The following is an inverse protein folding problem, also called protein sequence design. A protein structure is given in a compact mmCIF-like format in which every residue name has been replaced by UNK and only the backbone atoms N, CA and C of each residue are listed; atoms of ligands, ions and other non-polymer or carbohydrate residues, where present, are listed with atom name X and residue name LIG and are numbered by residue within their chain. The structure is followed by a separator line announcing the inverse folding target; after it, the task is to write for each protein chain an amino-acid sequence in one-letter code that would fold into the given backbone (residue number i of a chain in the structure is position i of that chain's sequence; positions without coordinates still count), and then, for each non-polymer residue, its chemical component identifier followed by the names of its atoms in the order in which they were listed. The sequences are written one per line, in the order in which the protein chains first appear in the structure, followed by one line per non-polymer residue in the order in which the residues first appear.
data_IF_582118780419
#
_entry.id   IF_582118780419
#
_cell.length_a   1.000
_cell.length_b   1.000
_cell.length_c   1.000
_cell.angle_alpha   90.00
_cell.angle_beta   90.00
_cell.angle_gamma   90.00
#
_symmetry.space_group_name_H-M   'P 1'
#
loop_
_entity.id
_entity.type
_entity.pdbx_description
1 polymer ?
#
# COMPACT_ATOMS: atom_id res chain seq x y z
N UNK A 1 -8.08 15.79 39.74
CA UNK A 1 -8.65 14.25 40.01
C UNK A 1 -9.11 13.86 38.80
N UNK A 2 -8.35 13.18 38.12
CA UNK A 2 -9.26 11.92 37.18
C UNK A 2 -10.21 10.65 37.35
N UNK A 3 -11.10 10.48 37.25
CA UNK A 3 -12.36 9.80 37.64
C UNK A 3 -11.25 8.36 37.53
N UNK A 4 -11.57 7.85 38.34
CA UNK A 4 -11.16 6.03 38.09
C UNK A 4 -11.68 5.32 36.88
N UNK A 5 -11.25 4.63 36.06
CA UNK A 5 -11.27 4.33 34.72
C UNK A 5 -12.18 3.06 35.54
N UNK A 6 -13.42 2.26 34.95
CA UNK A 6 -14.01 1.34 35.18
C UNK A 6 -13.18 0.10 34.74
N UNK A 7 -13.76 -0.64 35.81
CA UNK A 7 -13.43 -1.95 36.46
C UNK A 7 -12.83 -3.02 34.98
N UNK A 8 -13.96 -2.98 34.45
CA UNK A 8 -14.24 -3.70 33.06
C UNK A 8 -13.22 -3.31 32.15
N UNK A 9 -12.34 -2.40 31.89
CA UNK A 9 -11.63 -2.17 31.09
C UNK A 9 -11.01 -3.79 30.18
N UNK A 10 -10.82 -3.97 29.38
CA UNK A 10 -10.20 -4.93 28.07
C UNK A 10 -8.81 -4.59 28.31
N UNK A 11 -8.35 -3.35 28.23
CA UNK A 11 -7.09 -3.06 27.87
C UNK A 11 -6.22 -2.35 29.56
N UNK A 12 -6.60 -3.29 30.58
CA UNK A 12 -6.81 -3.00 31.84
C UNK A 12 -5.47 -3.98 32.35
N UNK A 13 -5.42 -5.16 31.67
CA UNK A 13 -3.85 -6.15 31.75
C UNK A 13 -2.40 -5.19 31.91
N UNK A 14 -1.72 -5.04 32.82
CA UNK A 14 -0.17 -4.45 32.57
C UNK A 14 0.50 -5.60 31.70
N UNK A 15 1.13 -5.15 30.57
CA UNK A 15 1.97 -5.82 29.63
C UNK A 15 2.69 -6.63 30.95
N UNK A 16 2.88 -7.94 31.13
CA UNK A 16 3.47 -8.44 31.88
C UNK A 16 5.03 -8.94 31.08
N UNK A 17 5.95 -8.61 31.80
CA UNK A 17 7.69 -8.49 31.05
C UNK A 17 7.47 -10.42 30.92
N UNK A 18 7.17 -10.53 29.87
CA UNK A 18 7.63 -11.93 29.54
C UNK A 18 8.72 -12.54 30.55
N UNK A 19 8.60 -13.70 30.86
CA UNK A 19 9.28 -14.13 31.42
C UNK A 19 10.39 -15.33 30.58
N UNK A 20 11.94 -15.10 30.18
CA UNK A 20 12.68 -16.25 29.27
C UNK A 20 12.11 -17.51 29.44
N UNK A 21 11.82 -18.24 29.96
CA UNK A 21 11.48 -19.85 29.87
C UNK A 21 9.75 -20.19 28.97
N UNK A 22 9.88 -19.30 28.04
CA UNK A 22 8.00 -19.04 27.64
C UNK A 22 8.57 -21.06 26.59
N UNK A 23 7.34 -21.21 27.05
CA UNK A 23 6.73 -22.35 26.19
C UNK A 23 6.98 -22.30 24.69
N UNK A 24 6.94 -23.33 23.76
CA UNK A 24 6.41 -22.81 22.27
C UNK A 24 5.56 -22.85 22.03
N UNK A 25 4.48 -23.33 22.53
CA UNK A 25 3.08 -23.37 22.51
C UNK A 25 2.69 -22.08 22.83
N UNK A 26 3.27 -21.38 22.91
CA UNK A 26 2.85 -19.37 23.71
C UNK A 26 2.27 -19.31 22.28
N UNK A 27 0.22 -18.68 22.39
CA UNK A 27 0.20 -18.08 21.12
C UNK A 27 0.82 -16.55 20.50
N UNK A 28 1.13 -15.99 22.07
CA UNK A 28 1.76 -14.84 21.38
C UNK A 28 3.02 -14.99 20.65
N UNK A 29 3.69 -15.84 20.35
CA UNK A 29 4.97 -16.21 19.75
C UNK A 29 4.25 -17.01 18.07
N UNK A 30 3.13 -17.41 18.17
CA UNK A 30 2.77 -17.61 17.16
C UNK A 30 2.83 -16.60 15.75
N UNK A 31 2.79 -16.92 14.55
CA UNK A 31 2.84 -16.02 13.73
C UNK A 31 1.24 -15.67 13.00
N UNK A 32 0.81 -14.64 12.73
CA UNK A 32 -0.79 -14.49 12.49
C UNK A 32 -0.83 -14.59 10.89
N UNK A 33 -1.12 -15.97 10.69
CA UNK A 33 -1.34 -16.38 9.83
C UNK A 33 -2.57 -16.09 8.57
N UNK A 34 -3.37 -15.17 9.29
CA UNK A 34 -4.28 -14.53 8.74
C UNK A 34 -3.92 -13.13 8.24
N UNK A 35 -2.92 -12.34 8.85
CA UNK A 35 -1.67 -11.05 8.35
C UNK A 35 -1.47 -11.64 7.06
N UNK A 36 -0.81 -12.79 6.87
CA UNK A 36 0.16 -13.25 6.31
C UNK A 36 -0.89 -13.36 4.57
N UNK A 37 -1.79 -13.91 5.34
CA UNK A 37 -2.73 -14.06 4.23
C UNK A 37 -3.73 -12.70 3.39
N UNK A 38 -3.67 -12.21 3.78
CA UNK A 38 -4.23 -10.85 3.26
C UNK A 38 -3.23 -10.17 2.69
N UNK A 39 -2.25 -10.00 3.29
CA UNK A 39 -0.99 -9.53 2.60
C UNK A 39 -0.39 -10.09 0.99
N UNK A 40 -0.26 -11.54 1.46
CA UNK A 40 -0.43 -12.12 0.34
C UNK A 40 -1.18 -12.18 -0.79
N UNK A 41 -2.47 -11.98 -0.27
CA UNK A 41 -3.58 -11.30 -1.14
C UNK A 41 -3.56 -10.38 -2.01
N UNK A 42 -3.18 -9.41 -1.32
CA UNK A 42 -2.93 -7.76 -1.61
C UNK A 42 -1.83 -7.97 -2.91
N UNK A 43 -0.47 -8.82 -2.30
CA UNK A 43 0.47 -8.66 -3.17
C UNK A 43 0.31 -9.52 -4.64
N UNK A 44 -0.33 -10.19 -4.43
CA UNK A 44 -0.98 -10.91 -6.35
C UNK A 44 -1.92 -9.68 -6.75
N UNK A 45 -2.75 -9.40 -6.34
CA UNK A 45 -3.41 -7.87 -7.01
C UNK A 45 -2.44 -6.90 -7.21
N UNK A 46 -1.59 -6.62 -6.63
CA UNK A 46 -0.86 -5.39 -6.82
C UNK A 46 0.24 -5.48 -8.04
N UNK A 47 0.74 -6.63 -8.52
CA UNK A 47 1.09 -7.18 -9.60
C UNK A 47 -0.22 -7.20 -11.01
N UNK A 48 -1.04 -7.21 -10.46
CA UNK A 48 -2.38 -7.04 -11.66
C UNK A 48 -2.43 -5.38 -12.11
N UNK A 49 -2.11 -4.69 -10.80
CA UNK A 49 -2.08 -2.77 -11.13
C UNK A 49 -0.96 -2.64 -12.08
N UNK A 50 0.48 -3.03 -11.68
CA UNK A 50 1.71 -2.41 -12.73
C UNK A 50 1.26 -3.54 -13.75
N UNK A 51 1.05 -4.61 -14.12
CA UNK A 51 0.98 -5.46 -15.18
C UNK A 51 0.02 -4.71 -16.01
N UNK A 52 -1.30 -4.15 -15.16
CA UNK A 52 -2.25 -3.49 -16.31
C UNK A 52 -1.34 -1.84 -17.00
N UNK A 53 -0.52 -1.43 -16.07
CA UNK A 53 -0.14 -0.22 -16.39
C UNK A 53 0.85 0.15 -17.70
N UNK A 54 1.55 -1.25 -17.96
CA UNK A 54 2.97 -1.99 -18.78
C UNK A 54 2.09 -2.57 -20.06
N UNK A 55 0.86 -2.59 -19.92
CA UNK A 55 0.29 -4.14 -20.85
C UNK A 55 -1.04 -3.18 -21.41
N UNK A 56 -1.77 -2.55 -21.09
CA UNK A 56 -2.95 -2.18 -21.56
C UNK A 56 -2.87 -0.79 -22.10
N UNK A 57 -3.53 -1.13 -23.80
CA UNK A 57 -3.39 0.24 -24.53
C UNK A 57 -3.97 1.44 -24.01
N UNK A 58 -5.18 1.24 -23.02
CA UNK A 58 -5.32 3.00 -23.39
C UNK A 58 -4.84 3.37 -22.07
N UNK A 59 -4.30 2.64 -20.58
CA UNK A 59 -3.77 2.67 -19.88
C UNK A 59 -2.10 3.67 -20.53
N UNK A 60 -1.69 2.62 -21.29
CA UNK A 60 -0.09 3.03 -22.24
C UNK A 60 -0.12 4.12 -22.61
N UNK A 61 -0.99 4.63 -22.66
CA UNK A 61 -1.81 6.29 -23.56
C UNK A 61 -1.64 7.47 -22.58
N UNK A 62 -1.50 7.40 -21.41
CA UNK A 62 -1.90 7.79 -20.37
C UNK A 62 -3.83 7.80 -20.09
N UNK A 63 -4.27 7.16 -20.32
CA UNK A 63 -5.86 7.09 -19.94
C UNK A 63 -5.68 6.40 -18.23
N UNK A 64 -6.38 7.36 -17.35
CA UNK A 64 -6.59 7.08 -16.13
C UNK A 64 -7.84 5.85 -16.13
N UNK A 65 -7.51 4.74 -15.47
CA UNK A 65 -9.15 3.77 -15.51
C UNK A 65 -10.06 4.14 -14.85
N UNK A 66 -9.93 4.90 -13.50
CA UNK A 66 -11.09 5.48 -13.36
C UNK A 66 -11.86 6.63 -13.95
N UNK A 67 -10.84 7.60 -14.92
CA UNK A 67 -11.59 8.31 -15.80
C UNK A 67 -13.35 8.00 -16.45
N UNK A 68 -14.40 8.59 -15.92
CA UNK A 68 -15.55 7.97 -16.49
C UNK A 68 -16.00 8.08 -17.97
N UNK A 69 -14.98 8.82 -18.46
CA UNK A 69 -14.89 9.44 -19.56
C UNK A 69 -13.99 8.48 -21.19
N UNK A 70 -13.54 7.47 -20.37
CA UNK A 70 -12.46 6.92 -21.14
C UNK A 70 -12.38 5.31 -20.90
N UNK A 71 -13.23 4.80 -19.00
CA UNK A 71 -12.99 3.81 -18.78
C UNK A 71 -14.13 2.83 -19.36
N UNK A 72 -14.25 1.83 -19.04
CA UNK A 72 -15.56 0.60 -18.58
C UNK A 72 -15.44 -0.36 -17.91
N UNK A 73 -16.71 -0.68 -17.40
CA UNK A 73 -16.82 -1.22 -15.92
C UNK A 73 -15.82 -1.85 -15.82
N UNK A 74 -15.50 -3.19 -16.54
CA UNK A 74 -14.06 -4.45 -16.24
C UNK A 74 -13.07 -3.82 -15.76
N UNK A 75 -12.67 -2.47 -16.97
CA UNK A 75 -11.20 -1.73 -16.46
C UNK A 75 -11.57 -1.54 -15.51
N UNK A 76 -12.09 -0.45 -15.18
CA UNK A 76 -12.76 0.57 -13.81
C UNK A 76 -12.48 -0.78 -11.84
N UNK A 77 -13.17 -1.87 -12.52
CA UNK A 77 -12.82 -2.97 -11.90
C UNK A 77 -11.57 -3.61 -11.05
N UNK A 78 -10.83 -3.67 -12.49
CA UNK A 78 -9.99 -4.20 -12.69
C UNK A 78 -8.64 -3.06 -11.44
N UNK A 79 -8.98 -1.97 -11.59
CA UNK A 79 -8.25 -0.77 -11.16
C UNK A 79 -8.69 -0.91 -10.09
N UNK A 80 -9.82 -1.06 -9.05
CA UNK A 80 -11.14 -1.09 -8.04
C UNK A 80 -10.09 -1.55 -7.42
N UNK A 81 -10.18 -2.98 -7.84
CA UNK A 81 -9.39 -4.48 -6.69
C UNK A 81 -8.15 -3.98 -6.35
N UNK A 82 -7.04 -3.22 -7.21
CA UNK A 82 -6.13 -3.11 -6.42
C UNK A 82 -6.16 -1.73 -5.41
N UNK A 83 -7.02 -0.99 -5.35
CA UNK A 83 -7.16 0.27 -4.25
C UNK A 83 -6.87 -0.30 -2.51
N UNK A 84 -7.55 -1.94 -2.61
CA UNK A 84 -6.81 -2.01 -1.79
C UNK A 84 -5.32 -2.30 -1.10
N UNK A 85 -4.61 -2.65 -1.73
CA UNK A 85 -2.68 -2.62 -1.81
C UNK A 85 -2.21 -2.13 -1.03
N UNK A 86 -2.40 -0.36 -1.29
CA UNK A 86 -1.25 -0.02 -0.17
C UNK A 86 -1.69 0.56 1.32
N UNK A 87 -3.25 0.90 1.07
CA UNK A 87 -3.92 1.01 2.22
C UNK A 87 -3.87 -0.32 3.79
N UNK A 88 -4.06 -1.85 2.90
CA UNK A 88 -3.79 -2.56 3.59
C UNK A 88 -2.28 -3.00 4.47
N UNK A 89 -1.40 -2.55 3.24
CA UNK A 89 0.25 -2.85 3.31
C UNK A 89 0.81 -2.18 4.15
N UNK A 90 -0.04 -0.72 4.66
CA UNK A 90 0.83 0.60 5.19
C UNK A 90 0.04 0.13 6.77
N UNK A 91 -1.10 0.12 6.93
CA UNK A 91 -1.71 -0.53 8.06
C UNK A 91 -1.19 -1.80 8.64
N UNK A 92 -1.15 -2.85 8.03
CA UNK A 92 -0.49 -4.03 8.45
C UNK A 92 0.85 -3.73 8.90
N UNK A 93 1.86 -3.09 8.25
CA UNK A 93 3.10 -2.37 8.26
C UNK A 93 3.20 -1.92 9.96
N UNK A 94 2.35 -1.22 10.39
CA UNK A 94 2.14 -0.84 11.71
C UNK A 94 1.87 -2.09 12.81
N UNK A 95 0.64 -2.35 12.81
CA UNK A 95 0.23 -3.45 13.46
C UNK A 95 1.55 -4.82 13.39
N UNK A 96 2.40 -4.78 12.64
CA UNK A 96 3.47 -5.85 12.49
C UNK A 96 4.37 -4.73 13.42
N UNK A 97 4.59 -3.56 13.36
CA UNK A 97 5.82 -2.76 14.64
C UNK A 97 5.08 -3.50 15.95
N UNK A 98 3.75 -3.16 15.88
CA UNK A 98 3.09 -3.32 17.30
C UNK A 98 3.53 -4.98 18.34
N UNK A 99 3.82 -5.54 17.26
CA UNK A 99 3.35 -7.56 17.12
C UNK A 99 4.76 -7.62 17.37
N UNK A 100 5.91 -6.69 16.93
CA UNK A 100 7.19 -6.73 17.64
C UNK A 100 7.49 -6.76 18.76
N UNK A 101 7.14 -5.42 19.43
CA UNK A 101 6.95 -4.79 20.52
C UNK A 101 5.97 -5.95 21.50
N UNK A 102 5.19 -6.25 21.34
CA UNK A 102 3.95 -7.58 22.06
C UNK A 102 5.17 -8.86 22.15
N UNK A 103 5.64 -9.04 21.22
CA UNK A 103 7.05 -10.22 21.49
C UNK A 103 8.14 -10.19 22.41
N UNK A 104 8.22 -8.57 22.83
CA UNK A 104 9.17 -8.41 23.76
C UNK A 104 10.11 -7.54 23.48
N UNK A 105 10.17 -7.48 21.96
CA UNK A 105 11.35 -5.91 21.82
C UNK A 105 10.96 -4.87 22.43
N UNK A 106 12.19 -3.78 23.01
CA UNK A 106 12.29 -2.69 23.66
C UNK A 106 11.77 -1.85 22.20
N UNK A 107 11.32 -0.77 23.17
CA UNK A 107 10.70 0.45 22.24
C UNK A 107 12.13 1.06 21.30
N UNK A 108 13.25 0.90 22.19
CA UNK A 108 14.41 1.88 21.79
C UNK A 108 14.79 0.91 20.49
N UNK A 109 14.95 -0.55 20.44
CA UNK A 109 15.44 -1.30 19.42
C UNK A 109 14.13 -1.34 18.36
N UNK A 110 12.67 -1.26 18.69
CA UNK A 110 12.19 -0.88 17.66
C UNK A 110 12.21 0.09 16.92
N UNK A 111 12.26 1.49 17.53
CA UNK A 111 12.79 2.48 16.93
C UNK A 111 13.57 2.65 16.30
N UNK A 112 14.82 2.45 16.63
CA UNK A 112 15.75 2.13 15.73
C UNK A 112 15.76 1.07 14.41
N UNK A 113 15.06 -0.05 14.68
CA UNK A 113 14.90 -1.17 13.38
C UNK A 113 13.86 -0.77 12.81
N UNK A 114 12.56 0.75 12.94
CA UNK A 114 11.91 1.74 12.41
C UNK A 114 12.71 2.74 11.40
N UNK A 115 13.00 2.91 12.23
CA UNK A 115 14.11 4.53 11.33
C UNK A 115 15.31 3.41 10.35
N UNK A 116 16.04 2.90 10.93
CA UNK A 116 16.98 1.42 9.87
C UNK A 116 16.16 1.29 8.37
N UNK A 117 15.47 0.60 9.13
CA UNK A 117 14.74 0.09 8.00
C UNK A 117 13.29 1.33 7.20
N UNK A 118 13.36 1.84 7.88
CA UNK A 118 12.42 3.34 6.72
C UNK A 118 13.54 3.94 5.95
N UNK A 119 14.43 3.93 5.90
CA UNK A 119 15.75 4.97 5.09
C UNK A 119 16.43 3.78 4.43
N UNK A 120 16.28 2.23 3.94
CA UNK A 120 16.73 1.11 3.99
C UNK A 120 15.29 1.02 2.23
N UNK A 121 13.94 1.57 3.21
CA UNK A 121 13.58 1.50 2.15
C UNK A 121 13.08 2.47 0.84
N UNK A 122 13.36 3.97 1.46
CA UNK A 122 13.46 5.08 0.90
C UNK A 122 14.45 4.86 -0.62
N UNK A 123 15.83 4.14 0.00
CA UNK A 123 17.14 3.80 -0.62
C UNK A 123 16.69 3.35 -1.80
N UNK A 124 15.92 1.96 -1.54
CA UNK A 124 14.99 1.03 -2.51
C UNK A 124 14.67 1.93 -3.58
N UNK A 125 13.68 2.67 -2.77
CA UNK A 125 12.73 3.33 -3.92
C UNK A 125 13.59 4.01 -5.16
N UNK A 126 14.27 4.67 -4.86
CA UNK A 126 15.05 5.58 -5.90
C UNK A 126 16.54 5.09 -6.97
N UNK A 127 16.54 3.78 -6.27
CA UNK A 127 17.53 3.14 -6.78
C UNK A 127 16.86 1.63 -7.55
N UNK A 128 16.53 0.74 -6.90
CA UNK A 128 16.12 -0.80 -7.35
C UNK A 128 14.71 -0.58 -7.87
N UNK A 129 14.06 0.07 -7.59
CA UNK A 129 12.32 0.24 -7.95
C UNK A 129 12.31 1.31 -9.00
N UNK A 130 12.87 2.15 -8.97
CA UNK A 130 13.12 3.38 -10.17
C UNK A 130 13.63 2.51 -11.35
N UNK A 131 14.72 1.65 -11.26
CA UNK A 131 15.90 0.97 -12.10
C UNK A 131 14.93 0.22 -13.28
N UNK A 132 13.92 -0.63 -11.89
CA UNK A 132 13.47 -2.05 -12.45
C UNK A 132 11.93 -1.35 -13.06
N UNK A 133 11.46 -0.21 -12.59
CA UNK A 133 10.40 0.25 -13.30
C UNK A 133 10.44 1.11 -14.75
N UNK A 134 11.64 1.66 -15.24
CA UNK A 134 12.10 2.49 -16.11
C UNK A 134 13.31 1.41 -17.11
N UNK A 135 13.65 0.33 -17.03
CA UNK A 135 14.64 0.12 -17.28
C UNK A 135 16.16 0.49 -17.70
N UNK A 136 15.91 1.33 -16.95
CA UNK A 136 17.59 2.77 -17.47
C UNK A 136 18.25 3.34 -16.36
N UNK A 137 19.20 4.05 -16.39
CA UNK A 137 19.85 4.34 -15.19
C UNK A 137 19.87 5.97 -15.78
N UNK A 138 19.56 6.85 -16.61
CA UNK A 138 19.00 7.94 -16.67
C UNK A 138 18.28 8.45 -15.47
N UNK A 139 18.73 9.32 -15.12
CA UNK A 139 18.47 10.42 -13.22
C UNK A 139 18.33 11.52 -14.17
N UNK A 140 17.99 11.83 -15.36
CA UNK A 140 17.02 12.86 -15.62
C UNK A 140 16.03 13.28 -15.19
N UNK A 141 15.50 12.08 -15.12
CA UNK A 141 13.84 12.29 -14.26
C UNK A 141 14.31 10.95 -12.79
N UNK A 142 14.52 11.80 -11.78
CA UNK A 142 15.15 11.59 -10.58
C UNK A 142 13.92 10.03 -9.89
N UNK A 143 13.02 10.24 -10.32
CA UNK A 143 11.89 9.21 -9.78
C UNK A 143 10.60 9.66 -9.15
N UNK A 144 9.41 8.23 -8.78
CA UNK A 144 8.80 8.72 -8.13
C UNK A 144 8.22 8.25 -6.93
N UNK A 145 8.00 9.24 -5.57
CA UNK A 145 7.95 8.83 -4.19
C UNK A 145 6.31 7.96 -4.09
N UNK A 146 6.58 6.76 -4.30
CA UNK A 146 5.27 5.63 -4.66
C UNK A 146 5.40 5.02 -3.20
N UNK A 147 4.91 3.55 -2.86
CA UNK A 147 4.11 3.42 -1.67
C UNK A 147 5.42 2.95 -0.57
N UNK A 148 6.60 2.53 -1.13
CA UNK A 148 7.75 1.95 -0.12
C UNK A 148 8.09 3.44 0.71
N UNK A 149 8.80 4.25 -0.61
CA UNK A 149 9.01 5.67 0.09
C UNK A 149 7.73 5.94 1.58
N UNK A 150 6.09 5.99 0.70
CA UNK A 150 5.49 6.65 2.28
C UNK A 150 5.81 5.74 2.85
N UNK A 151 5.74 4.37 2.73
CA UNK A 151 6.15 3.45 4.31
C UNK A 151 7.36 3.69 4.98
N UNK A 152 8.33 4.07 4.19
CA UNK A 152 9.81 4.41 4.54
C UNK A 152 9.32 5.47 5.99
N UNK A 153 9.55 6.74 5.21
CA UNK A 153 9.00 8.03 6.27
C UNK A 153 7.92 7.51 6.92
N UNK A 154 6.62 6.93 7.13
CA UNK A 154 6.04 6.63 7.85
C UNK A 154 6.28 5.74 9.02
N UNK A 155 7.53 4.69 8.62
CA UNK A 155 7.92 3.84 9.74
C UNK A 155 9.12 4.80 10.72
N UNK A 156 9.85 5.74 9.76
CA UNK A 156 10.20 6.73 10.91
C UNK A 156 9.58 7.95 11.84
N UNK A 157 8.50 7.99 11.32
CA UNK A 157 7.36 9.12 11.66
C UNK A 157 7.28 7.93 13.24
N UNK A 158 6.74 6.90 12.79
CA UNK A 158 6.03 5.67 13.74
C UNK A 158 7.12 5.73 15.04
N UNK A 159 8.26 5.45 14.86
CA UNK A 159 9.57 5.39 15.31
C UNK A 159 9.67 6.42 16.50
N UNK A 160 9.47 7.83 16.20
CA UNK A 160 8.93 8.68 17.60
C UNK A 160 7.93 8.47 18.26
N UNK A 161 6.67 8.40 17.58
CA UNK A 161 5.24 8.10 18.08
C UNK A 161 5.34 6.76 18.96
N UNK A 162 6.00 5.64 18.75
CA UNK A 162 5.34 4.50 19.82
C UNK A 162 6.24 4.87 21.00
N UNK A 163 6.93 5.63 21.65
CA UNK A 163 7.44 6.15 22.69
C UNK A 163 6.02 6.70 23.81
N UNK A 164 5.14 7.00 22.56
CA UNK A 164 3.79 7.41 23.13
C UNK A 164 3.45 6.34 23.62
N UNK A 165 1.61 6.54 24.67
CA UNK A 165 0.83 5.46 24.68
C UNK A 165 0.03 5.37 23.51
N UNK A 166 -0.30 3.81 22.93
CA UNK A 166 -1.06 3.63 21.98
C UNK A 166 -2.47 4.07 21.90
N UNK A 167 -2.92 4.53 22.56
CA UNK A 167 -4.05 5.14 22.26
C UNK A 167 -4.07 6.37 21.83
N UNK A 168 -3.11 6.92 21.72
CA UNK A 168 -2.67 8.74 22.10
C UNK A 168 -1.95 8.83 19.96
N UNK A 169 -1.28 7.28 19.93
CA UNK A 169 -0.97 6.87 18.93
C UNK A 169 -2.12 7.01 17.86
N UNK A 170 -2.67 6.18 18.07
CA UNK A 170 -4.10 5.52 17.37
C UNK A 170 -5.08 7.45 17.69
N UNK A 171 -4.94 7.93 18.37
CA UNK A 171 -5.93 8.95 18.17
C UNK A 171 -5.12 10.27 17.17
N UNK A 172 -3.97 10.27 17.32
CA UNK A 172 -3.28 11.18 16.76
C UNK A 172 -3.64 10.59 14.67
N UNK A 173 -3.31 8.61 14.64
CA UNK A 173 -3.86 8.14 13.29
C UNK A 173 -5.22 8.66 12.86
N UNK A 174 -6.15 8.48 13.68
CA UNK A 174 -7.60 8.85 13.08
C UNK A 174 -7.58 10.47 13.01
N UNK A 175 -7.30 11.35 13.98
CA UNK A 175 -7.17 12.78 13.41
C UNK A 175 -6.96 13.22 12.28
N UNK A 176 -5.58 12.24 11.82
CA UNK A 176 -4.91 12.87 10.91
C UNK A 176 -6.01 12.18 9.51
N UNK A 177 -6.27 10.47 9.56
CA UNK A 177 -7.35 10.11 8.48
C UNK A 177 -8.69 11.09 8.29
N UNK A 178 -9.28 11.66 9.27
CA UNK A 178 -10.71 11.87 9.17
C UNK A 178 -10.47 13.73 9.08
N UNK A 179 -9.51 14.22 9.52
CA UNK A 179 -9.12 15.96 9.09
C UNK A 179 -9.07 16.51 7.89
N UNK A 180 -8.02 15.41 7.19
CA UNK A 180 -7.14 15.54 5.96
C UNK A 180 -7.47 16.14 5.00
N UNK A 181 -8.95 15.55 4.46
CA UNK A 181 -9.63 16.31 3.74
C UNK A 181 -9.99 17.91 3.16
N UNK A 182 -9.86 18.48 4.88
CA UNK A 182 -9.87 19.93 4.90
C UNK A 182 -8.58 20.66 3.95
N UNK A 183 -7.53 20.13 4.05
CA UNK A 183 -6.56 20.37 3.25
C UNK A 183 -6.89 20.28 1.86
N UNK A 184 -7.53 19.72 1.06
CA UNK A 184 -7.83 19.50 0.01
C UNK A 184 -8.08 21.29 -0.80
N UNK A 185 -8.61 21.80 -0.22
CA UNK A 185 -9.37 23.47 -0.87
C UNK A 185 -8.04 24.22 -1.25
N UNK A 186 -6.96 23.70 -0.64
CA UNK A 186 -5.20 24.21 -0.96
C UNK A 186 -5.16 23.47 -2.30
N UNK A 187 -4.18 24.55 -3.91
CA UNK A 187 -3.58 24.15 -4.12
C UNK A 187 -2.51 24.85 -4.89
N UNK A 188 -1.10 24.12 -4.63
CA UNK A 188 0.03 24.51 -5.14
C UNK A 188 0.92 24.25 -6.48
N UNK A 189 1.56 24.61 -6.89
CA UNK A 189 2.28 24.43 -8.34
C UNK A 189 3.60 24.00 -8.02
N UNK A 190 4.01 22.59 -8.56
CA UNK A 190 5.52 22.24 -8.79
C UNK A 190 6.27 23.19 -10.09
N UNK A 191 7.00 22.60 -9.76
CA UNK A 191 8.00 23.42 -11.34
C UNK A 191 7.86 22.97 -12.56
N UNK A 192 7.56 23.67 -13.52
CA UNK A 192 6.64 23.35 -14.90
C UNK A 192 7.85 23.33 -15.79
N UNK A 193 9.09 23.70 -15.82
CA UNK A 193 10.07 23.50 -16.82
C UNK A 193 11.21 24.63 -16.65
N UNK A 194 12.02 24.42 -17.58
CA UNK A 194 13.33 24.76 -17.05
C UNK A 194 13.60 26.33 -16.73
N UNK A 195 13.13 27.65 -17.23
CA UNK A 195 12.54 28.51 -16.91
C UNK A 195 11.25 28.86 -16.02
N UNK A 196 10.62 28.21 -15.38
CA UNK A 196 9.80 28.30 -14.50
C UNK A 196 10.78 28.72 -13.09
N UNK A 197 10.00 29.71 -12.29
CA UNK A 197 11.03 30.38 -11.08
C UNK A 197 10.31 28.70 -10.15
N UNK A 198 11.17 28.46 -8.36
CA UNK A 198 11.47 27.74 -8.28
C UNK A 198 9.70 27.38 -7.27
N UNK A 199 9.27 26.96 -7.08
CA UNK A 199 8.37 26.70 -5.81
C UNK A 199 8.68 27.03 -4.08
N UNK A 200 7.91 27.94 -3.80
CA UNK A 200 8.23 28.32 -2.02
C UNK A 200 8.71 26.98 -1.59
N UNK A 201 9.00 27.41 -0.28
CA UNK A 201 9.44 26.02 0.43
C UNK A 201 8.22 25.65 0.87
N UNK A 202 7.19 26.26 1.09
CA UNK A 202 5.78 26.32 1.75
C UNK A 202 5.39 25.29 0.77
N UNK A 203 5.67 25.33 -0.71
CA UNK A 203 4.68 25.18 -1.73
C UNK A 203 5.60 23.38 -2.13
N UNK A 204 6.81 23.55 -1.57
CA UNK A 204 7.51 21.90 -1.70
C UNK A 204 6.93 21.27 -0.75
N UNK A 205 7.22 21.73 0.59
CA UNK A 205 6.25 20.59 2.00
C UNK A 205 4.88 20.29 1.91
N UNK A 206 4.20 21.20 1.32
CA UNK A 206 2.81 21.04 0.81
C UNK A 206 2.58 20.00 -0.21
N UNK A 207 3.49 20.06 -1.18
CA UNK A 207 3.08 18.94 -2.42
C UNK A 207 3.88 17.45 -1.88
N UNK A 208 4.98 17.48 -0.61
CA UNK A 208 5.31 16.21 0.08
C UNK A 208 4.31 15.99 1.03
N UNK A 209 3.77 16.78 1.59
CA UNK A 209 2.55 16.12 2.92
C UNK A 209 1.30 15.90 2.22
N UNK A 210 1.11 16.74 1.16
CA UNK A 210 -0.62 16.47 0.87
C UNK A 210 -1.00 16.42 -0.58
N UNK A 211 -0.03 16.76 -1.38
CA UNK A 211 -0.30 16.91 -3.10
C UNK A 211 0.26 15.56 -3.71
N UNK A 212 -0.39 15.43 -4.78
CA UNK A 212 -0.16 14.34 -5.44
C UNK A 212 0.01 14.89 -7.26
N UNK A 213 1.39 14.40 -7.44
CA UNK A 213 1.59 14.69 -9.35
C UNK A 213 2.14 15.91 -9.58
N UNK A 214 2.30 16.30 -8.85
CA UNK A 214 2.72 18.04 -8.77
C UNK A 214 4.44 17.54 -8.75
N UNK A 215 5.49 18.13 -9.30
CA UNK A 215 6.64 18.01 -9.84
C UNK A 215 7.73 18.72 -9.15
N UNK A 216 8.70 18.31 -8.11
CA UNK A 216 9.29 18.53 -7.07
C UNK A 216 10.71 18.63 -7.72
N UNK A 217 11.09 20.02 -7.65
CA UNK A 217 12.68 20.31 -7.99
C UNK A 217 12.91 19.74 -6.86
N UNK A 218 14.29 18.84 -7.20
CA UNK A 218 15.44 18.60 -6.54
C UNK A 218 16.72 18.77 -6.73
N UNK A 219 17.05 19.50 -7.58
CA UNK A 219 18.37 19.90 -8.32
C UNK A 219 17.92 20.88 -9.57
N UNK A 220 18.60 22.20 -9.90
CA UNK A 220 18.73 22.92 -11.32
C UNK A 220 19.97 22.60 -11.96
N UNK A 221 19.98 21.81 -13.00
CA UNK A 221 21.03 21.46 -14.10
C UNK A 221 21.03 22.48 -15.19
N UNK A 222 22.12 22.44 -15.97
CA UNK A 222 21.98 23.52 -16.71
C UNK A 222 20.99 22.73 -18.09
N UNK A 223 20.40 21.97 -17.98
CA UNK A 223 19.59 21.01 -18.82
C UNK A 223 18.19 21.24 -18.33
N UNK A 224 18.14 21.74 -17.47
CA UNK A 224 16.99 21.84 -16.56
C UNK A 224 16.81 21.09 -15.58
N UNK A 225 15.40 21.77 -14.60
CA UNK A 225 15.24 20.86 -13.04
C UNK A 225 15.23 19.25 -12.97
N UNK A 226 16.02 18.86 -12.13
CA UNK A 226 16.20 17.13 -12.07
C UNK A 226 14.58 17.20 -11.36
N UNK A 227 13.77 16.63 -11.44
CA UNK A 227 12.20 16.55 -10.56
C UNK A 227 12.28 14.91 -10.35
N UNK A 228 11.53 15.17 -8.89
CA UNK A 228 10.80 13.68 -8.35
C UNK A 228 9.31 14.11 -8.73
N UNK A 229 8.38 12.90 -8.44
CA UNK A 229 7.33 13.22 -8.69
C UNK A 229 6.40 12.64 -7.61
N UNK A 230 5.86 13.31 -6.52
CA UNK A 230 5.34 12.64 -5.40
C UNK A 230 3.95 12.13 -5.92
N UNK A 231 3.73 10.50 -5.57
CA UNK A 231 2.47 9.97 -6.14
C UNK A 231 2.10 9.76 -4.73
N UNK A 232 2.55 9.32 -3.62
CA UNK A 232 1.85 9.29 -2.55
C UNK A 232 2.50 10.24 -1.19
N UNK A 233 2.11 11.22 -1.11
CA UNK A 233 1.93 12.12 -0.33
C UNK A 233 1.88 11.81 1.05
N UNK A 234 2.08 12.53 2.07
CA UNK A 234 2.53 11.84 3.53
C UNK A 234 0.94 11.42 4.24
N UNK A 235 0.31 12.80 4.12
CA UNK A 235 -0.80 12.26 4.73
C UNK A 235 -2.22 12.13 4.11
N UNK A 236 -2.69 11.21 4.19
CA UNK A 236 -3.06 10.70 5.71
C UNK A 236 -1.83 9.32 5.97
N UNK A 237 -1.16 8.85 5.07
CA UNK A 237 -0.36 7.49 5.28
C UNK A 237 0.14 7.46 6.31
N UNK A 238 0.93 8.40 7.06
CA UNK A 238 1.23 8.33 8.39
C UNK A 238 0.37 7.99 9.63
N UNK A 239 -0.96 8.66 8.90
CA UNK A 239 -2.23 8.37 10.26
C UNK A 239 -2.61 6.64 10.02
N UNK A 240 -2.55 6.38 8.52
CA UNK A 240 -2.89 4.67 8.58
C UNK A 240 -1.76 3.54 9.57
N UNK A 241 -0.23 4.10 8.99
CA UNK A 241 0.56 3.37 10.05
C UNK A 241 0.17 3.40 11.41
N UNK A 242 0.11 4.70 11.89
CA UNK A 242 -0.22 4.60 13.95
C UNK A 242 -1.50 4.24 13.91
N UNK A 243 -2.74 4.71 13.35
CA UNK A 243 -3.77 3.42 13.17
C UNK A 243 -3.63 2.38 13.51
N UNK A 244 -2.53 1.90 12.24
CA UNK A 244 -1.92 0.12 12.52
C UNK A 244 -1.43 -0.22 13.30
N UNK A 245 -0.42 0.44 13.74
CA UNK A 245 0.05 0.47 15.29
C UNK A 245 -0.55 0.03 16.68
N UNK A 246 -1.54 0.86 16.84
CA UNK A 246 -3.19 1.11 18.05
C UNK A 246 -3.07 -0.04 17.54
N UNK A 247 -3.63 -0.63 16.50
CA UNK A 247 -4.70 -1.51 16.28
C UNK A 247 -4.06 -2.86 16.30
N UNK A 248 -2.58 -3.14 16.59
CA UNK A 248 -2.02 -4.10 16.98
C UNK A 248 -2.09 -5.06 18.42
N UNK A 249 -2.84 -3.80 19.29
CA UNK A 249 -3.46 -4.36 20.75
C UNK A 249 -4.53 -5.03 20.32
N UNK A 250 -5.25 -5.28 19.16
CA UNK A 250 -6.40 -6.23 19.03
C UNK A 250 -6.08 -8.05 19.04
N UNK A 251 -4.96 -8.15 18.44
CA UNK A 251 -3.91 -9.34 18.60
C UNK A 251 -3.22 -9.45 19.73
N UNK A 252 -3.58 -9.23 20.66
CA UNK A 252 -3.57 -9.67 22.21
C UNK A 252 -4.52 -10.06 22.66
N UNK A 253 -5.79 -9.88 22.26
CA UNK A 253 -7.20 -10.54 22.48
C UNK A 253 -7.02 -12.17 22.24
N UNK A 254 -8.36 -12.93 22.70
CA UNK A 254 -8.31 -13.91 22.56
C UNK A 254 -9.30 -14.19 21.60
N UNK A 255 -8.84 -15.07 20.51
CA UNK A 255 -9.25 -15.48 18.63
C UNK A 255 -10.48 -14.73 19.10
N UNK A 256 -11.74 -15.14 19.44
CA UNK A 256 -13.11 -15.14 19.61
C UNK A 256 -13.81 -13.49 19.58
N UNK A 257 -12.81 -13.06 20.78
CA UNK A 257 -13.19 -11.53 21.16
C UNK A 257 -12.70 -10.80 19.71
N UNK A 258 -11.44 -11.10 19.74
CA UNK A 258 -10.60 -10.49 18.19
C UNK A 258 -11.44 -10.57 17.23
N UNK A 259 -11.77 -11.71 16.68
CA UNK A 259 -12.89 -11.59 15.50
C UNK A 259 -13.57 -11.21 15.30
N UNK A 260 -14.66 -10.87 17.10
CA UNK A 260 -15.87 -9.82 17.30
C UNK A 260 -15.68 -8.59 17.14
N UNK A 261 -14.67 -7.92 17.12
CA UNK A 261 -14.01 -6.78 17.38
C UNK A 261 -13.67 -6.05 15.49
N UNK A 262 -12.93 -6.89 14.95
CA UNK A 262 -12.81 -6.96 14.07
C UNK A 262 -14.06 -6.88 12.88
N UNK A 263 -15.06 -7.75 12.93
CA UNK A 263 -15.84 -7.57 12.34
C UNK A 263 -16.83 -6.46 12.70
N UNK A 264 -17.04 -5.97 14.30
CA UNK A 264 -17.19 -5.04 14.36
C UNK A 264 -16.89 -3.65 13.38
N UNK A 265 -15.40 -3.61 13.99
CA UNK A 265 -15.25 -2.24 13.35
C UNK A 265 -14.93 -2.24 11.90
N UNK A 266 -14.41 -3.29 11.30
CA UNK A 266 -14.72 -3.35 9.83
C UNK A 266 -15.59 -3.21 9.22
N UNK A 267 -17.44 -3.91 9.98
CA UNK A 267 -18.62 -3.18 9.17
C UNK A 267 -18.94 -1.74 9.39
N UNK A 268 -18.46 -1.42 10.80
CA UNK A 268 -18.37 -0.16 11.11
C UNK A 268 -18.29 1.23 10.12
N UNK A 269 -16.61 0.66 9.58
CA UNK A 269 -16.10 1.73 8.96
C UNK A 269 -17.19 1.58 7.53
N UNK A 270 -17.17 0.50 6.88
CA UNK A 270 -17.76 0.03 5.60
C UNK A 270 -18.93 1.18 5.58
N UNK A 271 -19.64 0.82 6.54
CA UNK A 271 -21.56 1.12 6.58
C UNK A 271 -20.60 2.79 7.06
N UNK A 272 -19.45 3.46 7.52
CA UNK A 272 -19.59 4.78 7.15
C UNK A 272 -18.83 5.53 6.26
N UNK A 273 -18.53 4.28 5.38
CA UNK A 273 -18.13 4.73 4.11
C UNK A 273 -19.69 4.61 2.65
N UNK A 274 -20.16 4.19 3.43
CA UNK A 274 -21.76 4.00 2.31
C UNK A 274 -22.29 5.62 3.07
N UNK A 275 -22.72 5.73 4.41
CA UNK A 275 -23.58 6.97 4.74
C UNK A 275 -22.63 7.99 4.55
N UNK A 276 -21.45 8.18 4.28
CA UNK A 276 -20.76 9.47 3.44
C UNK A 276 -20.76 9.66 2.40
N UNK A 277 -20.74 8.71 1.80
CA UNK A 277 -20.58 8.73 0.28
C UNK A 277 -21.85 9.02 -0.09
N UNK A 278 -23.21 8.61 0.24
CA UNK A 278 -24.15 8.87 -0.37
C UNK A 278 -24.41 10.31 -0.15
N UNK A 279 -23.93 10.85 0.80
CA UNK A 279 -24.44 12.29 1.51
C UNK A 279 -23.60 13.62 0.30
N UNK A 280 -22.31 13.08 -0.07
CA UNK A 280 -21.11 13.86 -0.72
C UNK A 280 -20.67 15.01 0.30
N UNK A 281 -21.13 14.96 1.43
CA UNK A 281 -20.80 16.58 2.84
C UNK A 281 -19.52 16.35 2.13
N UNK A 282 -18.47 15.05 2.88
CA UNK A 282 -17.52 14.98 3.46
C UNK A 282 -16.49 14.10 2.94
N UNK A 283 -15.26 13.74 3.29
CA UNK A 283 -14.31 12.64 2.84
C UNK A 283 -14.20 12.26 1.76
N UNK A 284 -14.19 12.59 0.49
CA UNK A 284 -13.73 12.77 -0.92
C UNK A 284 -14.62 14.37 -1.76
N UNK A 285 -12.88 14.79 -2.05
CA UNK A 285 -12.72 16.29 -3.33
C UNK A 285 -13.65 15.45 -4.25
N UNK A 286 -14.04 14.53 -4.94
CA UNK A 286 -14.91 14.12 -5.94
C UNK A 286 -16.21 13.31 -5.56
N UNK A 287 -17.46 14.16 -5.56
CA UNK A 287 -18.57 13.91 -5.59
C UNK A 287 -18.63 12.54 -6.78
N UNK A 288 -19.68 11.56 -5.90
CA UNK A 288 -20.78 10.63 -6.93
C UNK A 288 -21.57 11.73 -7.68
N UNK A 289 -22.01 11.45 -8.94
CA UNK A 289 -23.48 11.50 -9.30
C UNK A 289 -23.87 10.23 -10.48
N UNK A 290 -25.65 10.30 -10.27
CA UNK A 290 -26.05 9.71 -11.49
C UNK A 290 -25.28 9.89 -12.59
N UNK A 291 -24.97 8.97 -13.35
CA UNK A 291 -24.91 8.56 -14.92
C UNK A 291 -26.04 8.29 -15.55
N UNK A 292 -25.56 8.12 -16.79
CA UNK A 292 -26.31 7.93 -18.29
C UNK A 292 -26.86 6.29 -17.93
N UNK A 293 -26.25 5.72 -17.14
CA UNK A 293 -26.25 3.97 -17.19
C UNK A 293 -26.22 3.70 -15.94
N UNK A 294 -27.44 3.10 -15.14
CA UNK A 294 -27.27 2.17 -14.08
C UNK A 294 -25.34 1.82 -13.54
N UNK A 295 -24.38 0.97 -14.58
CA UNK A 295 -23.15 0.63 -14.29
C UNK A 295 -22.33 1.63 -14.11
N UNK A 296 -22.10 2.95 -14.62
CA UNK A 296 -21.57 4.18 -14.57
C UNK A 296 -22.15 4.88 -13.48
N UNK A 297 -23.18 4.98 -12.83
CA UNK A 297 -23.30 5.23 -11.62
C UNK A 297 -23.01 4.57 -10.71
N UNK A 298 -22.93 3.44 -10.56
CA UNK A 298 -22.06 2.37 -9.60
C UNK A 298 -21.09 2.84 -9.37
N UNK A 299 -20.25 2.92 -10.83
CA UNK A 299 -18.92 2.97 -10.93
C UNK A 299 -18.74 4.07 -10.05
N UNK A 300 -19.55 5.95 -10.41
CA UNK A 300 -19.53 6.67 -10.08
C UNK A 300 -19.52 6.68 -8.63
N UNK A 301 -20.33 5.89 -7.64
CA UNK A 301 -20.45 5.78 -6.42
C UNK A 301 -19.19 5.57 -5.98
N UNK A 302 -18.14 4.06 -6.38
CA UNK A 302 -16.90 3.33 -5.82
C UNK A 302 -15.56 4.33 -6.52
N UNK A 303 -16.00 5.29 -7.31
CA UNK A 303 -14.94 6.33 -7.65
C UNK A 303 -14.63 7.34 -7.08
N UNK A 304 -13.69 6.88 -5.88
CA UNK A 304 -13.39 7.67 -4.76
C UNK A 304 -11.48 7.87 -4.88
N UNK A 305 -10.88 9.14 -4.79
CA UNK A 305 -9.62 9.80 -4.68
C UNK A 305 -8.74 8.61 -3.99
N UNK A 306 -8.30 8.33 -5.10
CA UNK A 306 -6.83 7.75 -4.61
C UNK A 306 -5.61 8.81 -3.68
N UNK A 307 -5.16 9.53 -4.43
CA UNK A 307 -3.97 10.74 -4.39
C UNK A 307 -4.00 12.26 -4.16
N UNK A 308 -3.86 12.56 -2.67
CA UNK A 308 -3.91 11.82 -1.55
C UNK A 308 -4.91 11.05 -1.38
N UNK A 309 -5.07 9.88 -1.21
CA UNK A 309 -5.89 9.28 -0.19
C UNK A 309 -7.13 9.54 0.57
N UNK A 310 -8.47 9.66 0.22
CA UNK A 310 -9.41 10.59 0.92
C UNK A 310 -10.24 9.55 2.01
N UNK A 311 -10.75 10.33 2.81
CA UNK A 311 -11.24 9.53 3.88
C UNK A 311 -11.94 8.33 3.03
N UNK A 312 -12.86 8.65 2.28
CA UNK A 312 -14.21 7.24 1.65
C UNK A 312 -13.15 6.57 1.09
N UNK A 313 -11.86 7.00 0.75
CA UNK A 313 -11.12 6.14 0.04
C UNK A 313 -10.41 5.01 1.15
N UNK A 314 -9.90 5.47 2.43
CA UNK A 314 -9.77 4.42 2.96
C UNK A 314 -10.55 4.04 3.75
N UNK A 315 -11.71 4.34 4.19
CA UNK A 315 -12.96 3.79 4.81
C UNK A 315 -13.67 2.19 3.55
N UNK A 316 -13.81 2.59 2.29
CA UNK A 316 -14.16 1.67 1.51
C UNK A 316 -13.19 0.39 1.10
N UNK A 317 -11.76 0.58 1.66
CA UNK A 317 -10.63 0.01 1.40
C UNK A 317 -10.63 -0.96 2.58
N UNK A 318 -10.31 -0.70 3.65
CA UNK A 318 -9.55 -0.74 5.47
C UNK A 318 -10.87 -1.60 6.08
N UNK A 319 -12.11 -1.16 5.92
CA UNK A 319 -13.52 -1.80 6.57
C UNK A 319 -13.76 -3.05 5.63
N UNK A 320 -13.50 -3.46 4.52
CA UNK A 320 -13.59 -4.85 3.89
C UNK A 320 -12.26 -5.11 4.26
N UNK A 321 -11.41 -4.78 4.35
CA UNK A 321 -10.02 -5.37 4.60
C UNK A 321 -10.25 -6.18 6.01
N UNK A 322 -10.56 -5.21 6.76
CA UNK A 322 -10.98 -5.91 8.42
C UNK A 322 -11.63 -6.84 9.00
N UNK A 323 -13.14 -6.85 7.94
CA UNK A 323 -14.09 -8.06 7.76
C UNK A 323 -13.24 -9.20 7.26
N UNK A 324 -12.69 -8.72 6.01
CA UNK A 324 -11.83 -10.05 5.68
C UNK A 324 -10.61 -11.18 6.13
N UNK A 325 -9.56 -10.34 7.25
CA UNK A 325 -8.89 -10.64 8.77
C UNK A 325 -10.23 -11.68 9.26
N UNK A 326 -11.10 -11.08 10.13
CA UNK A 326 -11.73 -11.72 10.53
C UNK A 326 -12.35 -13.05 9.90
N UNK A 327 -12.80 -12.94 8.91
CA UNK A 327 -13.31 -14.16 7.98
C UNK A 327 -11.80 -15.18 8.05
N UNK A 328 -10.47 -14.74 7.65
CA UNK A 328 -9.21 -15.73 7.90
C UNK A 328 -9.01 -16.34 8.90
N UNK A 329 -9.82 -15.66 10.22
CA UNK A 329 -9.42 -16.37 11.74
C UNK A 329 -10.23 -17.02 12.21
N UNK A 330 -11.96 -17.11 11.58
CA UNK A 330 -12.46 -18.40 11.48
C UNK A 330 -12.18 -19.83 10.94
N UNK A 331 -11.38 -19.66 10.04
CA UNK A 331 -11.22 -21.39 9.27
C UNK A 331 -9.57 -21.50 10.16
N UNK A 332 -9.99 -22.96 10.61
CA UNK A 332 -8.97 -23.51 10.65
C UNK A 332 -7.73 -23.41 10.46
N UNK A 333 -6.05 -23.67 10.62
CA UNK A 333 -4.99 -23.85 9.87
C UNK A 333 -4.95 -25.15 9.11
N UNK A 334 -4.45 -24.82 7.97
CA UNK A 334 -3.57 -26.11 6.72
C UNK A 334 -4.25 -27.18 7.00
N UNK A 335 -5.84 -27.75 6.03
CA UNK A 335 -6.41 -28.92 5.95
C UNK A 335 -5.27 -29.18 4.44
N UNK A 336 -5.18 -30.54 4.11
CA UNK A 336 -4.76 -30.38 2.55
C UNK A 336 -5.42 -30.70 1.78
N UNK A 337 -7.27 -30.51 2.26
CA UNK A 337 -8.29 -29.69 1.24
C UNK A 337 -7.85 -28.50 -0.18
N UNK A 338 -8.13 -28.47 -1.10
CA UNK A 338 -7.89 -27.31 -2.33
C UNK A 338 -8.01 -25.93 -1.42
N UNK A 339 -9.00 -25.83 -0.60
CA UNK A 339 -8.44 -24.31 -0.04
C UNK A 339 -7.48 -23.91 1.17
N UNK A 340 -6.80 -25.26 2.01
CA UNK A 340 -6.04 -25.14 1.75
C UNK A 340 -4.29 -25.26 1.44
N UNK A 341 -4.67 -25.55 0.20
CA UNK A 341 -3.67 -25.61 -0.48
C UNK A 341 -3.05 -23.69 -0.91
N UNK A 342 -4.44 -23.45 -1.60
CA UNK A 342 -5.20 -21.95 -2.01
C UNK A 342 -4.28 -21.15 -1.01
N UNK A 343 -4.75 -21.53 0.72
CA UNK A 343 -4.66 -20.64 1.61
C UNK A 343 -3.19 -20.71 1.57
N UNK A 344 -1.96 -21.63 1.46
CA UNK A 344 -0.62 -21.81 1.59
C UNK A 344 0.07 -21.13 0.64
N UNK A 345 -0.70 -21.06 -0.85
CA UNK A 345 -0.03 -20.14 -1.69
C UNK A 345 -0.14 -19.16 -1.75
N UNK A 346 -1.37 -18.15 -1.27
CA UNK A 346 -0.92 -16.97 -0.67
C UNK A 346 -0.21 -16.30 0.07
N UNK A 347 -0.23 -17.16 1.54
CA UNK A 347 0.33 -17.17 2.54
C UNK A 347 2.04 -16.91 2.55
N UNK A 348 2.64 -17.69 1.62
CA UNK A 348 3.89 -17.43 0.63
C UNK A 348 4.53 -16.58 0.38
N UNK A 349 3.28 -15.60 -0.15
CA UNK A 349 3.97 -14.31 -0.64
C UNK A 349 3.76 -13.28 -0.07
N UNK A 350 2.67 -13.50 0.87
CA UNK A 350 3.08 -12.60 2.11
C UNK A 350 3.77 -12.52 3.53
N UNK A 351 4.60 -13.65 3.55
CA UNK A 351 5.69 -14.24 4.18
C UNK A 351 6.63 -13.06 3.55
N UNK A 352 6.91 -12.61 2.19
CA UNK A 352 8.38 -12.21 1.69
C UNK A 352 7.87 -11.32 1.01
N UNK A 353 7.06 -10.02 1.53
CA UNK A 353 6.42 -8.90 0.63
C UNK A 353 7.30 -8.11 -0.18
N UNK A 354 8.69 -7.56 0.85
CA UNK A 354 9.51 -6.60 0.10
C UNK A 354 10.02 -7.39 -0.90
N UNK A 355 10.52 -8.88 -0.97
CA UNK A 355 10.86 -9.71 -2.06
C UNK A 355 10.08 -9.66 -3.35
N UNK A 356 9.35 -10.10 -2.83
CA UNK A 356 8.20 -9.83 -4.23
C UNK A 356 7.47 -8.72 -4.65
N UNK A 357 7.68 -7.55 -3.88
CA UNK A 357 7.49 -6.38 -4.24
C UNK A 357 8.97 -5.58 -5.54
N UNK A 358 9.71 -6.05 -4.98
CA UNK A 358 11.15 -5.55 -5.80
C UNK A 358 11.27 -6.47 -7.01
N UNK A 359 10.70 -7.72 -7.03
CA UNK A 359 10.46 -8.26 -8.55
C UNK A 359 9.59 -8.18 -9.39
N UNK A 360 8.05 -7.89 -8.56
CA UNK A 360 6.86 -7.40 -9.13
C UNK A 360 7.29 -6.25 -10.74
N UNK A 361 8.29 -5.41 -9.87
CA UNK A 361 8.16 -4.61 -11.33
C UNK A 361 9.21 -4.96 -12.74
N UNK A 362 10.26 -5.46 -12.11
CA UNK A 362 10.80 -6.15 -13.84
C UNK A 362 9.96 -7.60 -14.29
N UNK A 363 9.29 -7.96 -13.22
CA UNK A 363 8.17 -9.21 -13.93
C UNK A 363 7.27 -8.87 -14.71
N UNK A 364 6.38 -7.26 -14.10
CA UNK A 364 5.37 -6.75 -14.86
C UNK A 364 5.84 -6.32 -16.59
N UNK A 365 7.06 -5.65 -16.54
CA UNK A 365 7.55 -5.28 -17.61
C UNK A 365 8.01 -6.68 -18.33
N UNK A 366 9.04 -7.63 -17.69
CA UNK A 366 9.17 -8.59 -18.67
C UNK A 366 8.06 -9.17 -19.47
N UNK A 367 7.05 -9.52 -18.78
CA UNK A 367 5.28 -10.09 -19.34
C UNK A 367 5.05 -8.90 -20.32
N UNK A 368 4.92 -7.79 -20.17
CA UNK A 368 4.61 -6.74 -21.17
C UNK A 368 5.53 -6.67 -22.49
N UNK A 369 7.06 -6.97 -22.25
CA UNK A 369 8.05 -7.29 -23.32
C UNK A 369 7.54 -8.46 -24.12
N UNK A 370 7.06 -9.38 -23.57
CA UNK A 370 6.88 -11.16 -24.15
C UNK A 370 5.43 -10.87 -24.78
N UNK A 371 4.62 -9.84 -24.49
CA UNK A 371 3.33 -9.69 -25.25
C UNK A 371 3.68 -8.72 -26.12
N UNK A 372 4.34 -7.77 -26.16
CA UNK A 372 4.50 -7.40 -27.23
C UNK A 372 5.55 -7.82 -28.58
N UNK A 373 6.52 -8.75 -28.12
CA UNK A 373 7.38 -9.84 -29.38
C UNK A 373 6.43 -10.84 -29.88
N UNK A 374 5.19 -11.96 -28.92
CA UNK A 374 4.78 -12.78 -29.54
C UNK A 374 3.33 -11.86 -30.55
N UNK A 375 3.19 -10.56 -30.58
CA UNK A 375 1.72 -10.08 -30.81
C UNK A 375 2.38 -8.97 -32.26
N UNK A 376 3.98 -9.06 -32.14
CA UNK A 376 5.07 -8.31 -33.46
C UNK A 376 4.97 -7.08 -33.33
N UNK A 377 4.89 -6.64 -32.21
CA UNK A 377 4.90 -5.18 -31.81
C UNK A 377 6.29 -4.93 -31.47
N UNK A 378 7.23 -3.66 -31.69
CA UNK A 378 8.20 -3.26 -31.02
C UNK A 378 8.36 -3.12 -29.67
N UNK A 379 9.35 -3.15 -29.35
CA UNK A 379 9.89 -3.31 -28.34
C UNK A 379 10.48 -1.89 -27.68
N UNK A 380 11.63 -1.36 -28.61
CA UNK A 380 12.63 -0.69 -27.98
C UNK A 380 12.06 0.81 -27.67
N UNK A 381 11.05 1.05 -27.28
CA UNK A 381 10.30 2.06 -26.68
C UNK A 381 10.47 1.65 -25.28
N UNK A 382 10.59 0.82 -24.98
CA UNK A 382 10.29 -0.03 -23.39
C UNK A 382 11.27 0.41 -22.65
N UNK A 383 12.59 0.61 -23.38
CA UNK A 383 14.08 0.72 -22.70
C UNK A 383 14.35 2.54 -23.07
N UNK A 384 14.68 2.87 -21.72
CA UNK A 384 14.85 4.25 -21.84
C UNK A 384 13.73 5.82 -21.60
N UNK A 385 14.66 6.83 -21.51
CA UNK A 385 13.89 8.13 -20.99
C UNK A 385 12.49 8.16 -22.22
N UNK A 386 12.66 7.69 -23.49
CA UNK A 386 11.65 7.99 -24.16
C UNK A 386 10.93 7.64 -23.67
N UNK A 387 10.28 6.27 -22.76
CA UNK A 387 8.94 6.28 -22.66
C UNK A 387 8.35 7.06 -21.73
N UNK A 388 9.29 7.97 -20.83
CA UNK A 388 8.64 8.82 -20.19
C UNK A 388 8.55 10.37 -20.87
N UNK A 389 8.89 10.67 -21.62
CA UNK A 389 9.27 11.69 -22.44
C UNK A 389 7.77 11.70 -23.42
N UNK A 390 7.88 10.79 -24.25
CA UNK A 390 7.08 10.81 -25.48
C UNK A 390 6.07 9.93 -25.44
N UNK A 391 5.95 9.36 -23.84
CA UNK A 391 4.82 7.59 -24.32
C UNK A 391 5.37 6.83 -25.08
N UNK A 392 4.51 5.48 -25.12
CA UNK A 392 4.74 4.94 -26.20
C UNK A 392 4.16 5.00 -27.73
N UNK A 393 4.83 4.75 -28.58
CA UNK A 393 4.09 4.57 -30.05
C UNK A 393 2.58 4.23 -30.24
N UNK A 394 2.23 4.98 -30.91
CA UNK A 394 0.63 4.70 -31.32
C UNK A 394 0.19 3.29 -31.79
N UNK A 395 -0.43 2.97 -31.31
CA UNK A 395 -0.95 1.16 -31.32
C UNK A 395 -0.31 0.31 -30.46
N UNK A 396 0.74 0.62 -29.32
CA UNK A 396 1.05 -0.11 -28.50
C UNK A 396 -0.08 -0.84 -27.58
N UNK A 397 0.48 -1.40 -26.87
CA UNK A 397 -0.33 -2.34 -26.00
C UNK A 397 -1.72 -3.69 -26.64
N UNK A 398 -2.50 -3.96 -25.53
CA UNK A 398 -3.31 -4.89 -26.26
C UNK A 398 -4.92 -4.79 -24.84
N UNK A 399 -5.77 -5.65 -24.98
CA UNK A 399 -6.73 -5.46 -24.34
C UNK A 399 -6.82 -6.43 -22.69
N UNK A 400 -7.59 -5.99 -21.90
CA UNK A 400 -7.75 -6.77 -20.87
C UNK A 400 -7.23 -7.94 -20.39
N UNK A 401 -7.96 -9.14 -21.40
CA UNK A 401 -7.77 -10.59 -21.30
C UNK A 401 -6.44 -10.92 -21.38
N UNK A 402 -5.64 -9.99 -22.44
CA UNK A 402 -3.71 -10.33 -22.40
C UNK A 402 -3.15 -9.53 -20.97
N UNK A 403 -3.62 -8.43 -20.64
CA UNK A 403 -3.65 -8.34 -19.00
C UNK A 403 -3.95 -9.07 -18.36
N UNK A 404 -4.69 -10.04 -18.10
CA UNK A 404 -5.18 -11.31 -17.54
C UNK A 404 -4.08 -12.10 -17.75
N UNK A 405 -3.87 -12.71 -18.65
CA UNK A 405 -2.67 -13.47 -19.08
C UNK A 405 -0.95 -13.43 -18.50
N UNK A 406 -1.00 -12.13 -19.12
CA UNK A 406 0.38 -11.47 -18.74
C UNK A 406 0.35 -11.60 -16.87
N UNK A 407 -0.46 -11.16 -16.50
CA UNK A 407 -0.35 -11.05 -14.48
C UNK A 407 -0.54 -12.80 -14.22
N UNK A 408 -1.05 -13.70 -14.31
CA UNK A 408 -1.36 -14.85 -14.44
C UNK A 408 0.12 -15.38 -14.35
N UNK A 409 0.52 -15.19 -15.58
CA UNK A 409 2.02 -15.87 -15.97
C UNK A 409 2.98 -15.11 -14.69
N UNK A 410 2.69 -13.89 -14.85
CA UNK A 410 3.76 -13.93 -13.99
C UNK A 410 3.39 -13.76 -12.41
N UNK A 411 2.08 -14.14 -11.86
CA UNK A 411 1.78 -14.78 -10.46
C UNK A 411 2.56 -16.14 -10.38
N UNK A 412 2.48 -17.13 -11.05
CA UNK A 412 3.41 -18.74 -11.40
C UNK A 412 4.74 -18.11 -11.51
N UNK A 413 5.33 -17.18 -12.10
CA UNK A 413 6.68 -17.54 -12.51
C UNK A 413 7.28 -16.92 -10.78
N UNK A 414 6.78 -15.73 -10.23
CA UNK A 414 7.29 -15.64 -8.95
C UNK A 414 7.07 -16.10 -7.90
N UNK A 415 5.70 -17.17 -7.74
CA UNK A 415 5.67 -18.25 -6.70
C UNK A 415 6.83 -19.13 -6.45
N UNK A 416 7.50 -19.81 -7.76
CA UNK A 416 8.71 -20.77 -6.86
C UNK A 416 10.21 -19.61 -6.51
N UNK A 417 10.23 -18.87 -6.84
CA UNK A 417 11.04 -17.24 -6.24
C UNK A 417 11.04 -17.42 -5.01
N UNK A 418 9.78 -16.67 -4.57
CA UNK A 418 9.02 -16.54 -3.41
C UNK A 418 8.88 -17.55 -2.32
N UNK A 419 9.22 -18.86 -3.19
CA UNK A 419 8.87 -20.00 -2.19
C UNK A 419 10.50 -20.40 -1.74
N UNK A 420 11.22 -20.18 -2.77
CA UNK A 420 12.48 -20.62 -2.11
C UNK A 420 13.11 -19.62 -1.06
N UNK A 421 12.54 -18.24 -1.73
CA UNK A 421 12.90 -16.83 -0.51
C UNK A 421 12.47 -17.24 0.68
N UNK A 422 11.15 -17.61 1.09
CA UNK A 422 10.85 -18.03 2.04
C UNK A 422 11.20 -18.83 2.66
N UNK A 423 11.59 -19.92 2.39
CA UNK A 423 12.40 -21.40 3.14
C UNK A 423 13.66 -20.41 3.18
N UNK A 424 14.71 -19.98 2.60
CA UNK A 424 15.64 -19.08 3.06
C UNK A 424 15.55 -18.24 4.32
N UNK A 425 14.36 -17.83 4.46
CA UNK A 425 14.03 -17.21 5.16
C UNK A 425 13.77 -18.01 6.73
N UNK A 426 13.89 -19.01 6.77
CA UNK A 426 13.11 -19.98 7.32
C UNK A 426 14.40 -20.70 8.28
N UNK A 427 15.42 -20.76 7.51
CA UNK A 427 16.32 -21.83 7.66
C UNK A 427 17.41 -20.94 8.00
N UNK A 428 17.72 -19.47 7.49
CA UNK A 428 18.60 -18.37 8.27
C UNK A 428 18.49 -17.00 9.01
N UNK A 429 18.71 -17.11 9.92
CA UNK A 429 18.05 -15.79 11.10
C UNK A 429 19.03 -14.76 11.03
N UNK A 430 19.51 -14.70 9.86
CA UNK A 430 20.54 -13.02 9.54
C UNK A 430 19.85 -11.74 10.08
N UNK A 431 20.41 -11.14 10.27
CA UNK A 431 19.89 -9.90 10.96
C UNK A 431 19.67 -9.10 9.43
N UNK A 432 20.32 -9.24 8.16
CA UNK A 432 19.97 -8.66 6.91
C UNK A 432 18.53 -8.97 6.24
N UNK A 433 18.03 -10.34 6.68
CA UNK A 433 16.90 -10.93 6.31
C UNK A 433 15.62 -10.29 6.73
N UNK A 434 16.22 -9.64 7.65
CA UNK A 434 14.62 -8.92 8.26
C UNK A 434 14.55 -7.80 7.61
N UNK A 435 15.43 -7.27 6.65
CA UNK A 435 15.11 -6.00 5.67
C UNK A 435 14.55 -5.93 4.62
N UNK A 436 14.33 -7.64 4.07
CA UNK A 436 13.83 -8.44 3.33
C UNK A 436 12.65 -9.05 3.18
#
# INVERSE_FOLDING_TARGET
MAAPLPKDDPFREPLRAADPKLDPTNPSRARVDSIDLLRGIVMVIMLLDHTRDFVHRDVLMGFDPTDLAHTNPMLFFTRWITHFCAPVFVFLAGAGAYLQFARGKSKADLSKFLVTRGLWLIVLEFTVVRCAAFLNFDYTFFGAMQVIWVLGVSMIVLAALIHLPWRVVGAFGLLMIFLHNLLDKFRVQGVRGPNSPLPSIWAMAYIVLHQAFEPLPLYMSSRGPIVAFVIYPLIPWVGVMALGYAFGVVYQMEAARRRRWLLKVGTAATILFVVLRLTNLYGDPAPWAKQSTVSFTIISFFNVTKYPPSLLFLLMTLGPALIALAWFESRSPVSESLAGKVRKFFVTFGRVPLFFYLLQWPMAHLTSIMAHLIGGKPIRWMFGTAMMTNGPPPGMGFNLLVVYVCWIAGVLLLYPLCKWFAGVKQRHRGRWLSYL
#
